data_IF_074475444697
#
_entry.id   IF_074475444697
#
_cell.length_a   1.000
_cell.length_b   1.000
_cell.length_c   1.000
_cell.angle_alpha   90.00
_cell.angle_beta   90.00
_cell.angle_gamma   90.00
#
_symmetry.space_group_name_H-M   'P 1'
#
loop_
_entity.id
_entity.type
_entity.pdbx_description
1 polymer ?
#
# COMPACT_ATOMS: atom_id res chain seq x y z
N UNK A 1 47.73 -33.19 25.90
CA UNK A 1 48.43 -32.62 26.14
C UNK A 1 48.17 -31.21 25.34
N UNK A 2 48.05 -30.30 26.06
CA UNK A 2 48.34 -29.13 26.47
C UNK A 2 49.10 -28.02 25.49
N UNK A 3 49.38 -27.27 24.51
CA UNK A 3 49.68 -25.92 24.62
C UNK A 3 48.26 -24.83 24.58
N UNK A 4 48.59 -23.66 25.46
CA UNK A 4 47.82 -22.97 25.46
C UNK A 4 48.24 -21.56 24.62
N UNK A 5 47.42 -20.34 23.74
CA UNK A 5 47.74 -18.78 23.65
C UNK A 5 46.79 -18.24 24.14
N UNK A 6 46.81 -17.33 25.46
CA UNK A 6 45.58 -16.56 25.58
C UNK A 6 46.72 -15.64 24.54
N UNK A 7 46.21 -14.19 24.90
CA UNK A 7 46.04 -12.75 24.64
C UNK A 7 44.80 -12.23 24.49
N UNK A 8 44.86 -11.36 26.15
CA UNK A 8 44.12 -10.36 26.14
C UNK A 8 44.75 -9.14 25.39
N UNK A 9 44.15 -7.98 25.00
CA UNK A 9 44.08 -6.70 25.82
C UNK A 9 43.52 -5.69 25.11
N UNK A 10 42.57 -4.82 26.18
CA UNK A 10 42.22 -3.36 25.12
C UNK A 10 41.45 -2.89 24.40
N UNK A 11 40.13 -2.63 25.00
CA UNK A 11 38.81 -1.67 24.94
C UNK A 11 40.23 -0.09 24.94
N UNK A 12 39.74 0.87 24.04
CA UNK A 12 39.35 2.22 24.80
C UNK A 12 37.62 2.94 24.97
N UNK A 13 37.15 3.32 25.61
CA UNK A 13 36.41 3.98 26.32
C UNK A 13 36.42 5.09 25.31
N UNK A 14 36.14 6.10 24.61
CA UNK A 14 35.70 7.61 24.16
C UNK A 14 34.43 7.78 24.19
N UNK A 15 34.08 9.16 24.98
CA UNK A 15 33.04 9.94 24.94
C UNK A 15 33.35 11.04 23.70
N UNK A 16 31.75 10.81 22.83
CA UNK A 16 31.98 12.37 21.89
C UNK A 16 30.47 12.51 21.46
N UNK A 17 29.74 13.19 22.38
CA UNK A 17 28.53 13.59 22.05
C UNK A 17 29.05 14.75 21.28
N UNK A 18 28.51 14.83 19.93
CA UNK A 18 28.38 15.71 19.25
C UNK A 18 26.84 16.19 18.56
N UNK A 19 26.49 17.18 19.17
CA UNK A 19 25.08 18.02 18.53
C UNK A 19 25.84 19.15 17.53
N UNK A 20 25.21 19.39 16.79
CA UNK A 20 25.00 19.89 15.45
C UNK A 20 25.56 18.88 14.26
N UNK A 21 24.88 19.09 12.71
CA UNK A 21 24.45 20.14 12.19
C UNK A 21 22.67 19.71 11.71
N UNK A 22 21.50 20.58 11.74
CA UNK A 22 20.18 20.40 11.50
C UNK A 22 20.84 21.70 10.24
N UNK A 23 21.19 21.00 9.12
CA UNK A 23 20.54 22.05 7.88
C UNK A 23 20.80 21.02 6.71
N UNK A 24 19.27 20.18 6.47
CA UNK A 24 19.09 19.62 5.34
C UNK A 24 18.55 20.94 4.55
N UNK A 25 18.67 21.05 3.12
CA UNK A 25 18.00 21.58 2.27
C UNK A 25 16.08 21.57 1.70
N UNK A 26 15.81 22.46 1.96
CA UNK A 26 14.56 22.19 1.17
C UNK A 26 14.55 22.25 -0.27
N UNK A 27 14.47 20.90 -0.77
CA UNK A 27 14.25 20.71 -2.46
C UNK A 27 12.92 20.77 -2.80
N UNK A 28 12.59 22.27 -3.19
CA UNK A 28 11.21 22.65 -3.75
C UNK A 28 11.24 22.47 -4.87
N UNK A 29 9.88 21.35 -5.20
CA UNK A 29 9.51 21.01 -6.59
C UNK A 29 9.39 22.69 -7.79
N UNK A 30 10.27 22.12 -8.67
CA UNK A 30 10.34 23.48 -9.49
C UNK A 30 8.66 23.63 -10.34
N UNK A 31 7.95 24.36 -9.75
CA UNK A 31 6.75 24.96 -10.11
C UNK A 31 7.24 25.19 -11.83
N UNK A 32 6.19 24.86 -12.92
CA UNK A 32 6.43 25.47 -14.18
C UNK A 32 5.75 26.63 -13.98
N UNK A 33 6.70 27.48 -14.99
CA UNK A 33 5.78 28.54 -15.12
C UNK A 33 4.75 29.01 -15.87
N UNK A 34 3.58 29.13 -15.29
CA UNK A 34 2.25 30.12 -15.91
C UNK A 34 2.52 31.16 -16.71
N UNK A 35 2.40 30.94 -17.75
CA UNK A 35 2.50 32.33 -19.05
C UNK A 35 1.12 32.72 -18.41
N UNK A 36 1.21 33.99 -17.61
CA UNK A 36 0.05 34.85 -17.93
C UNK A 36 -0.03 35.66 -18.90
N UNK A 37 -1.33 35.80 -19.71
CA UNK A 37 -1.59 37.21 -20.17
C UNK A 37 -2.44 37.68 -19.51
N UNK A 38 -2.20 39.08 -19.26
CA UNK A 38 -2.96 39.87 -18.74
C UNK A 38 -4.30 40.63 -18.93
N UNK A 39 -5.75 40.93 -18.15
CA UNK A 39 -7.00 41.86 -18.78
C UNK A 39 -7.30 42.10 -17.62
N UNK A 40 -7.56 43.49 -17.81
CA UNK A 40 -7.53 44.58 -16.84
C UNK A 40 -8.74 44.41 -15.83
N UNK A 41 -8.73 45.22 -14.70
CA UNK A 41 -9.70 45.88 -14.20
C UNK A 41 -11.28 46.10 -14.02
N UNK A 42 -11.88 45.60 -13.06
CA UNK A 42 -12.70 46.01 -13.07
C UNK A 42 -13.34 46.05 -11.05
N UNK A 43 -13.21 47.13 -11.02
CA UNK A 43 -14.30 47.65 -9.40
C UNK A 43 -15.85 47.47 -9.29
N UNK A 44 -15.90 47.58 -7.67
CA UNK A 44 -17.53 47.54 -7.75
C UNK A 44 -17.64 46.39 -7.17
N UNK A 45 -18.24 45.97 -6.04
CA UNK A 45 -18.83 47.26 -4.80
C UNK A 45 -19.26 46.23 -3.41
N UNK A 46 -18.84 46.91 -2.23
CA UNK A 46 -19.54 46.18 -1.29
C UNK A 46 -20.63 46.61 -0.93
N UNK A 47 -22.02 45.75 -0.35
CA UNK A 47 -22.72 46.01 0.20
C UNK A 47 -23.26 45.17 1.04
N UNK A 48 -22.92 46.00 2.72
CA UNK A 48 -23.13 45.58 3.78
C UNK A 48 -24.57 46.45 4.04
N UNK A 49 -25.61 45.98 4.46
CA UNK A 49 -26.91 46.29 5.23
C UNK A 49 -27.63 45.31 4.67
N UNK A 50 -28.50 44.39 6.42
CA UNK A 50 -28.46 45.16 7.80
C UNK A 50 -29.92 44.04 8.37
N UNK A 51 -29.37 43.70 9.73
CA UNK A 51 -30.07 44.00 10.29
C UNK A 51 -32.04 42.78 10.44
N UNK A 52 -31.60 42.10 11.70
CA UNK A 52 -32.88 41.47 12.69
C UNK A 52 -32.93 40.34 12.56
N UNK A 53 -33.05 39.82 13.29
CA UNK A 53 -33.15 39.65 15.20
C UNK A 53 -34.07 38.92 16.01
N UNK A 54 -33.01 37.97 16.57
CA UNK A 54 -33.49 37.72 18.30
C UNK A 54 -34.27 36.27 18.30
N UNK A 55 -34.17 35.64 19.50
CA UNK A 55 -34.62 34.43 19.67
C UNK A 55 -35.67 33.86 20.26
N UNK A 56 -36.49 32.29 19.85
CA UNK A 56 -37.91 32.19 20.56
C UNK A 56 -37.12 30.70 20.88
N UNK A 57 -36.77 30.95 22.47
CA UNK A 57 -37.10 29.91 23.17
C UNK A 57 -38.42 28.71 23.19
N UNK A 58 -38.57 27.67 23.78
CA UNK A 58 -40.26 27.11 23.69
C UNK A 58 -39.29 25.52 24.21
N UNK A 59 -39.26 25.13 25.36
CA UNK A 59 -39.10 23.77 25.92
C UNK A 59 -41.19 23.25 25.93
N UNK A 60 -40.71 21.52 25.66
CA UNK A 60 -41.96 21.09 26.40
C UNK A 60 -41.17 19.71 27.18
N UNK A 61 -41.12 19.50 28.71
CA UNK A 61 -40.87 18.75 29.03
C UNK A 61 -41.65 17.57 29.39
N UNK A 62 -41.65 16.59 29.92
CA UNK A 62 -42.46 15.30 30.59
C UNK A 62 -43.41 14.02 30.43
N UNK A 63 -43.26 12.88 30.37
CA UNK A 63 -43.71 11.80 30.55
C UNK A 63 -45.40 11.52 30.31
N UNK A 64 -45.82 10.15 30.50
CA UNK A 64 -46.34 9.43 30.02
C UNK A 64 -46.50 7.84 30.14
N UNK A 65 -46.54 7.62 30.60
CA UNK A 65 -46.47 5.70 30.60
C UNK A 65 -47.91 5.18 30.29
N UNK A 66 -47.54 3.74 29.54
CA UNK A 66 -48.53 2.49 30.01
C UNK A 66 -49.81 2.03 29.71
N UNK A 67 -50.21 0.85 28.79
CA UNK A 67 -51.52 0.35 28.73
C UNK A 67 -50.89 -0.76 27.76
N UNK A 68 -50.76 -2.14 27.93
CA UNK A 68 -50.92 -3.38 27.47
C UNK A 68 -52.67 -3.74 26.81
N UNK A 69 -52.72 -5.32 26.07
CA UNK A 69 -52.38 -5.77 25.36
C UNK A 69 -53.54 -6.01 24.44
N UNK A 70 -53.46 -6.43 23.19
CA UNK A 70 -54.16 -7.09 22.17
C UNK A 70 -53.76 -8.07 21.70
N UNK A 71 -54.37 -9.28 22.32
CA UNK A 71 -53.90 -10.77 21.95
C UNK A 71 -55.31 -10.80 20.72
N UNK A 72 -55.32 -11.27 19.68
CA UNK A 72 -56.15 -12.03 18.48
C UNK A 72 -55.03 -12.57 18.30
N UNK A 73 -54.94 -14.10 17.52
CA UNK A 73 -54.68 -15.18 16.30
C UNK A 73 -55.76 -14.79 15.09
N UNK A 74 -55.05 -15.08 14.42
CA UNK A 74 -55.48 -15.28 12.86
C UNK A 74 -54.35 -16.23 12.15
N UNK A 75 -54.27 -17.39 12.30
CA UNK A 75 -53.65 -18.50 11.38
C UNK A 75 -53.79 -17.72 9.66
N UNK A 76 -52.54 -18.02 9.40
CA UNK A 76 -52.93 -18.14 7.16
C UNK A 76 -51.06 -18.75 7.52
N UNK A 77 -51.21 -20.06 7.08
CA UNK A 77 -50.07 -20.95 6.82
C UNK A 77 -49.51 -20.67 4.93
N UNK A 78 -48.42 -20.57 5.59
CA UNK A 78 -47.35 -21.24 4.58
C UNK A 78 -47.40 -20.19 2.70
N UNK A 79 -46.47 -19.66 2.81
CA UNK A 79 -45.31 -19.31 1.65
C UNK A 79 -44.18 -18.80 1.94
N UNK A 80 -43.37 -19.82 1.40
CA UNK A 80 -41.67 -19.85 1.00
C UNK A 80 -40.58 -19.11 1.90
N UNK A 81 -39.77 -19.83 2.73
CA UNK A 81 -38.54 -19.24 2.71
C UNK A 81 -37.97 -19.62 1.67
N UNK A 82 -37.64 -18.33 0.95
CA UNK A 82 -36.79 -18.03 -0.05
C UNK A 82 -35.22 -17.81 0.69
N UNK A 83 -34.01 -18.94 0.22
CA UNK A 83 -32.99 -18.26 0.84
C UNK A 83 -32.62 -17.10 -0.17
N UNK A 84 -31.59 -16.05 0.63
CA UNK A 84 -31.36 -15.30 -0.23
C UNK A 84 -30.62 -15.61 -1.74
N UNK A 85 -30.48 -15.02 -2.72
CA UNK A 85 -29.99 -15.03 -3.58
C UNK A 85 -28.77 -16.29 -3.67
N UNK A 86 -28.59 -16.70 -4.34
CA UNK A 86 -27.44 -18.05 -4.20
C UNK A 86 -25.91 -17.02 -4.73
N UNK A 87 -24.80 -16.98 -3.36
CA UNK A 87 -23.78 -17.30 -3.98
C UNK A 87 -23.36 -17.68 -4.98
N UNK A 88 -22.64 -17.12 -5.84
CA UNK A 88 -22.29 -17.84 -6.91
C UNK A 88 -21.71 -18.60 -6.70
N UNK A 89 -22.35 -19.89 -7.26
CA UNK A 89 -21.45 -20.91 -7.36
C UNK A 89 -20.18 -20.88 -8.77
N UNK A 90 -19.37 -20.48 -8.12
CA UNK A 90 -18.35 -20.60 -9.15
C UNK A 90 -17.61 -22.17 -9.13
N UNK A 91 -18.47 -22.44 -9.97
CA UNK A 91 -18.25 -24.12 -10.16
C UNK A 91 -16.90 -24.67 -10.12
N UNK A 92 -16.57 -25.91 -10.06
CA UNK A 92 -15.07 -26.71 -9.67
C UNK A 92 -14.41 -26.12 -10.95
N UNK A 93 -13.37 -25.62 -10.46
CA UNK A 93 -12.35 -24.52 -11.30
C UNK A 93 -12.21 -25.85 -12.35
N UNK A 94 -11.97 -25.54 -13.21
CA UNK A 94 -11.02 -27.02 -13.89
C UNK A 94 -9.82 -27.22 -13.48
N UNK A 95 -9.42 -28.67 -14.08
CA UNK A 95 -8.20 -28.94 -13.76
C UNK A 95 -7.12 -28.38 -14.63
N UNK A 96 -6.64 -27.24 -13.71
CA UNK A 96 -5.20 -26.66 -14.17
C UNK A 96 -4.04 -27.29 -14.26
N UNK A 97 -3.61 -27.20 -15.62
CA UNK A 97 -1.75 -27.62 -15.52
C UNK A 97 -1.07 -27.14 -14.49
N UNK A 98 -0.22 -27.85 -14.52
CA UNK A 98 1.15 -27.52 -13.75
C UNK A 98 1.28 -26.26 -14.18
N UNK A 99 1.87 -25.31 -13.23
CA UNK A 99 1.88 -23.76 -13.95
C UNK A 99 3.53 -23.85 -14.39
N UNK A 100 3.82 -23.35 -15.65
CA UNK A 100 4.82 -23.15 -16.06
C UNK A 100 6.15 -23.07 -14.91
N UNK A 101 7.14 -23.20 -15.72
CA UNK A 101 8.30 -22.84 -14.18
C UNK A 101 8.62 -21.61 -14.67
N UNK A 102 8.25 -20.54 -13.65
CA UNK A 102 8.89 -19.34 -13.98
C UNK A 102 9.70 -18.58 -14.70
N UNK A 103 9.68 -18.17 -15.84
CA UNK A 103 10.53 -18.18 -16.60
C UNK A 103 10.64 -17.05 -17.45
N UNK A 104 11.70 -15.61 -17.14
CA UNK A 104 11.20 -14.62 -17.73
C UNK A 104 10.89 -14.42 -19.18
N UNK A 105 10.36 -13.49 -19.57
CA UNK A 105 10.05 -13.50 -21.02
C UNK A 105 11.42 -12.85 -21.56
N UNK A 106 11.78 -13.13 -22.77
CA UNK A 106 12.82 -12.91 -23.73
C UNK A 106 13.83 -11.50 -23.50
N UNK A 107 12.53 -10.78 -23.33
CA UNK A 107 12.77 -8.93 -23.49
C UNK A 107 13.12 -8.73 -21.57
N UNK A 108 12.72 -9.49 -20.78
CA UNK A 108 13.01 -9.31 -19.53
C UNK A 108 14.26 -8.82 -19.16
N UNK A 109 14.62 -7.44 -18.38
CA UNK A 109 15.53 -8.06 -17.34
C UNK A 109 16.22 -8.85 -16.38
N UNK A 110 17.33 -9.59 -16.19
CA UNK A 110 18.25 -9.28 -17.37
C UNK A 110 17.96 -10.10 -18.34
N UNK A 111 18.27 -9.37 -19.64
CA UNK A 111 18.26 -10.12 -21.15
C UNK A 111 19.82 -9.74 -21.70
N UNK A 112 20.18 -10.25 -22.86
CA UNK A 112 20.28 -9.52 -24.07
C UNK A 112 20.17 -8.29 -24.85
N UNK A 113 18.83 -8.17 -24.34
CA UNK A 113 17.85 -6.26 -24.78
C UNK A 113 18.38 -5.86 -24.08
N UNK A 114 19.03 -5.73 -23.43
CA UNK A 114 19.52 -4.41 -22.05
C UNK A 114 20.85 -4.19 -22.37
N UNK A 115 21.22 -4.67 -22.93
CA UNK A 115 23.15 -4.23 -23.35
C UNK A 115 23.92 -5.04 -22.18
N UNK A 116 24.71 -3.75 -22.19
CA UNK A 116 25.62 -3.49 -20.96
C UNK A 116 25.10 -2.93 -19.90
N UNK A 117 25.19 -2.79 -18.81
CA UNK A 117 24.45 -2.47 -17.97
C UNK A 117 24.89 -2.38 -16.34
N UNK A 118 25.25 -1.85 -16.33
CA UNK A 118 25.59 -1.67 -14.74
C UNK A 118 24.98 -2.44 -13.31
N UNK A 119 23.90 -2.52 -13.39
CA UNK A 119 23.25 -3.64 -12.50
C UNK A 119 22.88 -4.89 -13.02
N UNK A 120 23.64 -5.36 -14.16
CA UNK A 120 23.35 -6.72 -14.09
C UNK A 120 24.29 -7.98 -13.54
N UNK A 121 25.38 -7.27 -12.60
CA UNK A 121 25.99 -7.74 -11.55
C UNK A 121 24.76 -8.34 -10.21
N UNK A 122 23.95 -7.95 -10.35
CA UNK A 122 22.80 -8.04 -9.54
C UNK A 122 22.54 -7.36 -8.83
N UNK A 123 23.63 -5.96 -8.47
CA UNK A 123 23.41 -5.04 -7.47
C UNK A 123 23.02 -3.83 -7.67
N UNK A 124 22.56 -3.18 -7.09
CA UNK A 124 22.25 -1.71 -6.95
C UNK A 124 23.03 -0.64 -7.23
N UNK A 125 23.54 0.25 -8.02
CA UNK A 125 24.12 1.55 -8.30
C UNK A 125 23.35 3.03 -8.08
N UNK A 126 23.27 3.12 -6.59
CA UNK A 126 22.23 4.13 -6.09
C UNK A 126 23.18 5.49 -6.93
N UNK A 127 22.03 6.23 -7.34
CA UNK A 127 22.31 7.50 -8.72
C UNK A 127 22.87 8.40 -7.04
N UNK A 128 22.05 8.35 -5.80
CA UNK A 128 22.50 9.48 -5.31
C UNK A 128 22.62 8.60 -3.49
N UNK A 129 23.27 7.94 -3.05
CA UNK A 129 23.54 6.89 -2.15
C UNK A 129 23.20 7.71 -0.83
N UNK A 130 23.81 8.59 -0.60
CA UNK A 130 24.04 9.15 0.75
C UNK A 130 22.54 10.05 0.86
N UNK A 131 21.74 10.04 0.12
CA UNK A 131 20.30 10.68 0.11
C UNK A 131 19.10 9.62 -0.28
N UNK A 132 18.86 8.43 0.25
CA UNK A 132 17.87 7.72 0.16
C UNK A 132 17.13 8.07 1.10
N UNK A 133 16.12 9.03 1.49
CA UNK A 133 15.02 9.21 2.24
C UNK A 133 14.35 8.34 2.91
N UNK A 134 14.13 7.57 1.65
CA UNK A 134 13.20 6.37 1.52
C UNK A 134 13.46 5.04 2.46
N UNK A 135 14.81 4.77 3.00
CA UNK A 135 14.92 3.73 3.74
C UNK A 135 14.46 3.60 5.09
N UNK A 136 14.72 5.37 5.72
CA UNK A 136 14.31 5.24 6.73
C UNK A 136 12.64 5.00 6.95
N UNK A 137 11.96 4.98 5.70
CA UNK A 137 10.40 5.03 6.05
C UNK A 137 10.42 3.15 6.08
N UNK A 138 11.30 2.30 5.74
CA UNK A 138 11.43 1.00 5.97
C UNK A 138 11.35 1.20 6.71
N UNK A 139 12.49 1.45 7.68
CA UNK A 139 13.10 1.06 8.82
C UNK A 139 11.87 1.51 10.09
N UNK A 140 11.05 2.46 9.57
CA UNK A 140 9.79 2.76 10.24
C UNK A 140 8.75 1.60 10.35
N UNK A 141 8.67 1.62 8.74
CA UNK A 141 7.77 0.12 8.53
C UNK A 141 7.84 -1.47 9.10
N UNK A 142 9.14 -1.43 9.30
CA UNK A 142 9.97 -2.55 10.12
C UNK A 142 9.97 -2.40 11.77
N UNK A 143 10.18 -1.37 12.11
CA UNK A 143 9.34 -1.14 13.81
C UNK A 143 8.42 -1.05 14.17
N UNK A 144 7.25 -0.71 13.35
CA UNK A 144 5.95 -0.77 13.37
C UNK A 144 5.62 -2.91 13.25
N UNK A 145 6.21 -3.25 12.48
CA UNK A 145 5.93 -5.02 12.46
C UNK A 145 6.02 -4.94 13.55
N UNK A 146 7.19 -4.51 13.84
CA UNK A 146 7.60 -5.68 15.18
C UNK A 146 6.93 -5.63 16.54
N UNK A 147 6.23 -4.46 16.76
CA UNK A 147 5.17 -3.69 17.95
C UNK A 147 4.08 -4.35 17.71
N UNK A 148 3.78 -4.55 16.05
CA UNK A 148 2.45 -5.10 15.93
C UNK A 148 1.92 -6.72 15.87
N UNK A 149 2.23 -6.80 14.07
CA UNK A 149 1.82 -8.02 14.16
C UNK A 149 2.88 -8.80 14.06
N UNK A 150 3.80 -8.64 14.12
CA UNK A 150 5.22 -9.65 14.17
C UNK A 150 5.18 -9.73 15.67
N UNK A 151 4.56 -8.72 17.04
CA UNK A 151 4.72 -9.19 18.09
C UNK A 151 4.06 -10.94 18.40
N UNK A 152 4.91 -11.32 19.37
CA UNK A 152 4.55 -13.07 19.75
C UNK A 152 3.40 -13.14 20.60
N UNK A 153 2.67 -11.74 20.79
CA UNK A 153 1.21 -11.77 21.75
C UNK A 153 0.36 -10.87 20.74
N UNK A 154 -1.07 -10.91 21.18
CA UNK A 154 -1.89 -9.92 21.17
C UNK A 154 -1.77 -7.94 21.16
N UNK A 155 -1.18 -7.23 20.26
CA UNK A 155 -0.61 -5.72 20.77
C UNK A 155 -1.53 -5.23 21.67
N UNK A 156 -0.70 -4.52 22.73
CA UNK A 156 -1.34 -3.93 23.77
C UNK A 156 -1.62 -2.48 23.09
N UNK A 157 -2.30 -1.89 23.75
CA UNK A 157 -2.60 -0.34 23.34
C UNK A 157 -1.85 0.52 23.08
N UNK A 158 -0.90 0.39 24.32
CA UNK A 158 0.67 1.10 24.12
C UNK A 158 1.42 0.89 22.84
N UNK A 159 1.38 -0.55 22.40
CA UNK A 159 2.22 -0.64 21.41
C UNK A 159 1.52 0.32 20.16
N UNK A 160 0.34 0.05 19.83
CA UNK A 160 -0.50 1.20 19.28
C UNK A 160 0.06 2.93 19.09
N UNK A 161 0.16 3.26 20.34
CA UNK A 161 0.78 4.44 20.78
C UNK A 161 2.12 4.83 20.31
N UNK A 162 2.97 3.81 20.43
CA UNK A 162 4.24 3.86 19.99
C UNK A 162 4.26 3.81 18.38
N UNK A 163 3.92 2.94 17.56
CA UNK A 163 3.31 2.63 16.24
C UNK A 163 3.00 3.85 15.44
N UNK A 164 2.28 4.71 16.48
CA UNK A 164 1.63 5.92 15.51
C UNK A 164 2.77 6.89 15.50
N UNK A 165 3.56 7.13 16.57
CA UNK A 165 4.92 7.90 16.64
C UNK A 165 5.57 7.47 15.71
N UNK A 166 5.81 6.47 15.66
CA UNK A 166 6.96 5.68 14.40
C UNK A 166 5.88 6.88 13.36
N UNK A 167 4.77 5.86 12.87
CA UNK A 167 4.41 6.13 11.83
C UNK A 167 4.31 8.12 11.51
N UNK A 168 4.42 8.81 12.39
CA UNK A 168 3.86 10.42 12.67
C UNK A 168 5.28 11.20 12.78
N UNK A 169 6.48 10.51 12.39
CA UNK A 169 7.66 10.76 12.02
C UNK A 169 7.99 12.20 11.23
N UNK A 170 8.83 12.95 11.41
CA UNK A 170 8.94 13.82 10.46
C UNK A 170 9.26 13.45 8.96
N UNK A 171 8.75 13.84 7.78
CA UNK A 171 9.43 13.06 6.75
C UNK A 171 9.09 11.49 6.25
N UNK A 172 8.52 10.90 7.49
CA UNK A 172 8.33 9.45 7.24
C UNK A 172 7.26 8.86 7.03
N UNK A 173 6.14 7.84 7.10
CA UNK A 173 5.01 7.34 6.43
C UNK A 173 4.05 7.94 5.92
N UNK A 174 4.08 9.03 7.43
CA UNK A 174 2.35 9.51 7.37
C UNK A 174 2.63 10.98 6.46
N UNK A 175 3.56 11.83 6.13
CA UNK A 175 4.09 12.64 5.54
C UNK A 175 3.97 12.09 3.89
N UNK A 176 4.39 10.81 3.49
CA UNK A 176 4.36 10.76 2.08
C UNK A 176 2.48 9.52 1.99
N UNK A 177 2.13 8.88 2.84
CA UNK A 177 0.76 8.53 2.76
C UNK A 177 -0.63 9.46 1.90
N UNK A 178 -0.23 10.81 3.59
CA UNK A 178 -0.98 12.08 3.30
C UNK A 178 -1.43 12.58 1.66
N UNK A 179 -0.16 12.00 0.87
CA UNK A 179 0.06 12.84 -0.31
C UNK A 179 0.00 11.43 -1.67
N UNK A 180 -0.24 10.23 -1.20
CA UNK A 180 0.57 9.35 -2.40
C UNK A 180 -0.87 8.97 -3.54
N UNK A 181 -0.48 9.49 -4.40
CA UNK A 181 -1.11 8.93 -5.77
C UNK A 181 -0.93 7.61 -6.35
N UNK A 182 -1.49 7.16 -7.44
CA UNK A 182 -1.52 5.88 -7.95
C UNK A 182 -1.25 6.23 -9.42
N UNK A 183 0.17 6.10 -9.72
CA UNK A 183 0.22 6.30 -11.04
C UNK A 183 -0.37 5.56 -12.28
N UNK A 184 -0.72 4.30 -12.15
CA UNK A 184 -1.66 3.47 -12.52
C UNK A 184 -2.79 3.98 -13.65
N UNK A 185 -3.42 5.08 -12.43
CA UNK A 185 -4.39 5.96 -12.53
C UNK A 185 -4.80 6.59 -13.31
N UNK A 186 -3.36 7.46 -13.43
CA UNK A 186 -3.48 9.22 -14.12
C UNK A 186 -3.85 9.55 -15.62
N UNK A 187 -4.67 8.53 -16.39
CA UNK A 187 -5.71 8.02 -17.62
C UNK A 187 -7.28 8.45 -17.20
N UNK A 188 -7.23 8.20 -15.49
CA UNK A 188 -8.84 8.90 -15.39
C UNK A 188 -8.79 10.23 -14.90
N UNK A 189 -7.95 10.91 -14.34
CA UNK A 189 -7.66 12.45 -13.74
C UNK A 189 -7.66 13.43 -15.16
N UNK A 190 -7.55 14.43 -14.43
CA UNK A 190 -7.05 15.83 -14.91
C UNK A 190 -5.90 15.83 -15.46
N UNK A 191 -4.93 16.25 -15.88
CA UNK A 191 -3.83 16.71 -16.07
C UNK A 191 -3.36 17.88 -15.28
N UNK A 192 -2.10 17.53 -14.38
CA UNK A 192 -1.91 18.36 -13.27
C UNK A 192 -2.29 17.74 -11.84
N UNK A 193 -3.72 17.34 -11.47
CA UNK A 193 -4.19 16.35 -10.43
C UNK A 193 -3.06 16.18 -9.63
N UNK A 194 -2.74 17.28 -8.41
CA UNK A 194 -2.26 16.69 -7.01
C UNK A 194 -3.06 16.33 -5.70
N UNK A 195 -2.67 15.38 -4.93
CA UNK A 195 -3.79 14.92 -4.07
C UNK A 195 -3.39 15.99 -2.48
N UNK A 196 -2.49 16.50 -2.91
CA UNK A 196 -2.43 17.50 -2.09
C UNK A 196 -3.65 18.83 -1.54
N UNK A 197 -4.06 19.35 -2.92
CA UNK A 197 -5.25 20.48 -3.42
C UNK A 197 -6.48 19.86 -2.49
N UNK A 198 -7.18 20.84 -1.88
CA UNK A 198 -8.30 20.56 -1.06
C UNK A 198 -9.17 20.06 -1.96
N UNK A 199 -10.22 19.14 -1.60
CA UNK A 199 -11.32 18.57 -2.67
C UNK A 199 -11.04 17.56 -3.06
N UNK A 200 -9.57 17.32 -3.71
CA UNK A 200 -8.94 16.70 -4.88
C UNK A 200 -9.42 15.17 -4.06
N UNK A 201 -9.16 14.69 -3.12
CA UNK A 201 -8.54 13.16 -2.44
C UNK A 201 -10.27 12.88 -2.78
N UNK A 202 -10.82 13.46 -2.13
CA UNK A 202 -12.49 13.43 -2.11
C UNK A 202 -12.83 12.92 -3.33
N UNK A 203 -12.48 13.87 -4.33
CA UNK A 203 -13.09 13.79 -5.75
C UNK A 203 -12.46 12.15 -6.54
N UNK A 204 -11.28 12.46 -6.30
CA UNK A 204 -10.60 11.15 -7.09
C UNK A 204 -9.78 10.10 -6.26
N UNK A 205 -10.22 9.28 -5.14
CA UNK A 205 -10.07 8.45 -3.81
C UNK A 205 -9.21 7.37 -4.35
N UNK A 206 -9.65 6.57 -5.72
CA UNK A 206 -8.66 6.14 -6.07
C UNK A 206 -7.04 6.36 -6.68
N UNK A 207 -7.04 7.31 -7.36
CA UNK A 207 -6.19 8.06 -7.57
C UNK A 207 -5.25 9.12 -7.05
N UNK A 208 -6.05 9.59 -5.84
CA UNK A 208 -5.03 9.96 -4.28
C UNK A 208 -5.47 8.94 -3.36
N UNK A 209 -4.84 7.87 -3.62
CA UNK A 209 -4.76 6.53 -2.87
C UNK A 209 -4.58 6.47 -1.16
N UNK A 210 -3.52 7.60 -0.97
CA UNK A 210 -3.15 8.00 0.41
C UNK A 210 -3.93 8.90 0.71
N UNK A 211 -4.30 9.41 0.92
CA UNK A 211 -5.25 10.60 1.57
C UNK A 211 -6.60 10.12 1.39
N UNK A 212 -7.31 9.47 0.15
CA UNK A 212 -8.57 9.02 -0.18
C UNK A 212 -9.01 7.59 0.45
N UNK A 213 -8.15 6.41 0.33
CA UNK A 213 -8.35 5.59 1.08
C UNK A 213 -7.61 5.09 2.35
N UNK A 214 -5.60 5.05 2.33
CA UNK A 214 -5.21 4.41 3.03
C UNK A 214 -5.24 5.43 4.24
N UNK A 215 -4.76 6.41 4.87
CA UNK A 215 -4.75 7.63 5.52
C UNK A 215 -6.46 7.30 6.60
N UNK A 216 -7.12 7.00 5.71
CA UNK A 216 -8.53 6.70 6.92
C UNK A 216 -8.40 5.60 7.48
N UNK A 217 -8.00 4.01 6.69
CA UNK A 217 -7.62 3.40 7.45
C UNK A 217 -6.50 3.31 8.61
N UNK A 218 -6.06 3.86 8.25
CA UNK A 218 -4.71 4.12 9.30
C UNK A 218 -5.27 4.43 10.25
N UNK A 219 -5.78 5.63 10.65
CA UNK A 219 -6.72 6.44 11.52
C UNK A 219 -6.93 6.00 11.87
N UNK A 220 -8.03 5.32 11.44
CA UNK A 220 -9.29 4.48 12.26
C UNK A 220 -8.60 3.03 12.94
N UNK A 221 -7.65 2.21 12.12
CA UNK A 221 -7.04 1.17 13.13
C UNK A 221 -6.00 1.34 13.94
N UNK A 222 -5.10 2.43 13.98
CA UNK A 222 -4.25 3.54 15.00
C UNK A 222 -5.50 3.84 16.39
N UNK A 223 -6.52 4.65 16.02
CA UNK A 223 -7.35 4.50 17.29
C UNK A 223 -7.87 3.86 17.91
N UNK A 224 -8.28 2.54 17.28
CA UNK A 224 -9.21 1.66 17.63
C UNK A 224 -8.22 0.59 18.74
N UNK A 225 -7.19 0.44 18.15
CA UNK A 225 -5.85 -0.06 18.55
C UNK A 225 -5.34 0.73 19.92
N UNK A 226 -5.39 1.90 19.85
CA UNK A 226 -5.11 2.66 21.05
C UNK A 226 -5.90 2.56 22.14
N UNK A 227 -7.74 2.16 21.84
CA UNK A 227 -8.37 2.01 22.52
C UNK A 227 -8.50 0.56 23.46
N UNK A 228 -7.94 -0.33 22.53
CA UNK A 228 -7.61 -1.92 22.71
C UNK A 228 -8.77 -2.61 22.40
N UNK A 229 -9.56 -2.02 21.42
CA UNK A 229 -10.29 -2.81 20.65
C UNK A 229 -9.86 -3.27 19.30
N UNK A 230 -10.00 -5.14 19.47
CA UNK A 230 -9.74 -5.91 18.93
C UNK A 230 -8.23 -5.75 17.88
N UNK A 231 -6.89 -5.79 19.02
CA UNK A 231 -5.83 -5.47 19.07
C UNK A 231 -5.34 -6.13 17.43
N UNK A 232 -5.70 -7.05 17.55
CA UNK A 232 -5.00 -8.46 16.20
C UNK A 232 -5.52 -8.11 14.30
N UNK A 233 -6.84 -7.54 14.83
CA UNK A 233 -7.79 -6.82 14.06
C UNK A 233 -6.68 -6.07 13.10
N UNK A 234 -7.10 -4.87 14.26
CA UNK A 234 -6.34 -3.51 13.77
C UNK A 234 -4.74 -3.18 13.28
N UNK A 235 -3.75 -3.91 14.15
CA UNK A 235 -2.73 -4.38 13.51
C UNK A 235 -2.41 -4.99 12.18
N UNK A 236 -3.80 -6.07 11.93
CA UNK A 236 -3.64 -6.51 10.56
C UNK A 236 -4.09 -5.09 9.54
N UNK A 237 -5.05 -4.42 9.33
CA UNK A 237 -5.46 -3.42 8.83
C UNK A 237 -4.58 -2.32 8.62
N UNK A 238 -3.63 -2.31 9.49
CA UNK A 238 -2.17 -1.31 9.64
C UNK A 238 -1.36 -1.90 8.54
N UNK A 239 -0.76 -3.79 8.56
CA UNK A 239 0.04 -4.31 7.84
C UNK A 239 -0.51 -3.94 6.48
N UNK A 240 -1.64 -4.42 6.10
CA UNK A 240 -2.36 -3.89 4.84
C UNK A 240 -2.39 -2.85 4.12
N UNK A 241 -2.70 -1.89 4.86
CA UNK A 241 -2.97 -0.39 4.02
C UNK A 241 -1.45 -0.03 4.01
N UNK A 242 -0.49 -0.52 4.75
CA UNK A 242 1.20 -0.26 4.57
C UNK A 242 1.93 -1.33 3.01
N UNK A 243 1.61 -1.92 3.53
CA UNK A 243 1.79 -2.49 1.94
C UNK A 243 1.71 -2.07 0.85
N UNK A 244 -0.11 -1.96 0.76
CA UNK A 244 -0.63 -1.29 -0.34
C UNK A 244 0.18 0.40 -0.60
N UNK A 245 0.34 0.65 0.26
CA UNK A 245 1.33 2.22 0.32
C UNK A 245 2.59 1.86 -0.14
N UNK A 246 3.69 0.78 0.51
CA UNK A 246 4.18 0.33 -0.26
C UNK A 246 4.41 -0.17 -1.90
N UNK A 247 3.61 -1.09 -1.98
CA UNK A 247 3.12 -1.86 -3.50
C UNK A 247 2.70 -0.14 -4.42
N UNK A 248 1.83 0.77 -4.03
CA UNK A 248 1.61 1.79 -5.08
C UNK A 248 2.51 2.62 -4.95
N UNK A 249 3.49 2.61 -4.01
CA UNK A 249 4.88 3.99 -4.07
C UNK A 249 6.23 3.13 -5.16
N UNK A 250 6.28 1.98 -4.67
CA UNK A 250 7.50 1.50 -5.70
C UNK A 250 7.12 1.70 -7.28
N UNK A 251 5.52 1.49 -8.07
CA UNK A 251 5.85 1.47 -9.05
C UNK A 251 5.52 3.60 -9.55
N UNK A 252 5.33 4.44 -8.26
CA UNK A 252 5.32 6.04 -8.47
C UNK A 252 6.47 6.01 -8.27
N UNK A 253 7.35 6.19 -7.59
CA UNK A 253 8.44 6.88 -7.92
C UNK A 253 9.71 5.91 -8.61
N UNK A 254 9.39 5.10 -9.77
CA UNK A 254 10.14 4.61 -10.98
C UNK A 254 9.30 5.43 -12.29
N UNK A 255 7.68 5.56 -12.12
CA UNK A 255 7.70 7.03 -13.27
C UNK A 255 7.89 7.98 -12.94
N UNK A 256 8.40 8.33 -11.75
CA UNK A 256 8.26 9.92 -11.64
C UNK A 256 9.91 9.76 -12.00
N UNK A 257 11.01 9.11 -11.62
CA UNK A 257 12.38 8.35 -12.21
C UNK A 257 12.61 9.06 -13.40
N UNK A 258 11.82 9.58 -14.14
CA UNK A 258 11.52 9.54 -15.94
C UNK A 258 11.89 11.06 -15.49
N UNK A 259 11.63 11.93 -14.65
CA UNK A 259 11.98 13.63 -14.65
C UNK A 259 12.86 13.28 -13.35
N UNK A 260 13.03 12.36 -12.40
CA UNK A 260 13.91 12.88 -10.98
C UNK A 260 14.54 11.40 -10.71
N UNK A 261 15.93 11.51 -11.19
CA UNK A 261 16.88 10.24 -11.24
C UNK A 261 16.95 9.92 -10.18
N UNK A 262 17.00 10.39 -8.88
CA UNK A 262 16.52 10.06 -7.86
C UNK A 262 16.08 9.25 -6.97
N UNK A 263 14.48 9.75 -7.74
CA UNK A 263 13.14 8.47 -7.37
C UNK A 263 13.49 7.04 -7.71
N UNK A 264 14.94 6.90 -8.83
CA UNK A 264 14.51 5.49 -9.19
C UNK A 264 15.16 4.72 -7.59
N UNK A 265 16.32 5.32 -7.01
CA UNK A 265 16.83 5.03 -5.71
C UNK A 265 15.89 4.72 -4.84
N UNK A 266 14.33 5.54 -4.94
CA UNK A 266 13.39 5.69 -3.50
C UNK A 266 12.20 4.72 -4.48
N UNK A 267 12.35 3.87 -5.20
CA UNK A 267 11.75 2.62 -6.41
C UNK A 267 12.46 1.72 -5.29
N UNK A 268 13.64 1.26 -5.60
CA UNK A 268 14.15 0.50 -4.81
C UNK A 268 14.19 0.22 -3.54
N UNK A 269 14.52 1.49 -2.93
CA UNK A 269 14.38 1.66 -1.18
C UNK A 269 12.85 1.37 -1.09
N UNK A 270 11.73 1.72 -1.71
CA UNK A 270 10.54 1.19 -0.82
C UNK A 270 10.43 -0.57 -1.07
N UNK A 271 10.95 -1.09 -2.35
CA UNK A 271 10.85 -2.76 -2.24
C UNK A 271 11.83 -3.07 -1.10
N UNK A 272 12.83 -2.76 -1.27
CA UNK A 272 14.00 -3.94 -0.40
C UNK A 272 14.72 -3.08 0.95
N UNK A 273 14.20 -1.95 0.92
CA UNK A 273 14.94 -1.22 2.29
C UNK A 273 16.40 -0.93 2.09
N UNK A 274 17.17 -0.61 0.75
CA UNK A 274 18.30 -0.91 0.71
C UNK A 274 19.09 -1.89 0.93
N UNK A 275 18.33 -3.11 0.76
CA UNK A 275 18.94 -4.58 1.03
C UNK A 275 19.15 -4.91 -0.18
N UNK A 276 20.53 -6.25 0.09
CA UNK A 276 20.52 -6.70 -1.41
C UNK A 276 19.80 -8.23 -1.31
N UNK A 277 19.48 -8.78 -2.94
CA UNK A 277 18.60 -9.76 -3.10
C UNK A 277 18.55 -10.63 -1.38
N UNK A 278 19.53 -11.26 -0.95
CA UNK A 278 19.74 -12.19 0.12
C UNK A 278 19.17 -11.82 1.46
N UNK A 279 18.73 -10.31 1.78
CA UNK A 279 18.46 -9.80 2.64
C UNK A 279 16.65 -9.02 2.37
N UNK A 280 16.06 -9.48 2.19
CA UNK A 280 14.96 -8.68 1.25
C UNK A 280 14.15 -7.82 2.76
N UNK A 281 13.78 -6.40 2.62
CA UNK A 281 13.16 -5.72 3.75
C UNK A 281 11.99 -5.39 2.93
N UNK A 282 11.13 -4.65 3.69
CA UNK A 282 9.96 -3.49 3.15
C UNK A 282 9.10 -4.39 2.70
N UNK A 283 8.54 -4.57 1.35
CA UNK A 283 7.63 -4.99 0.56
C UNK A 283 8.20 -6.34 -0.17
N UNK A 284 9.28 -6.08 -0.43
CA UNK A 284 10.51 -7.50 -0.45
C UNK A 284 9.99 -8.33 0.26
N UNK A 285 10.66 -7.76 1.57
CA UNK A 285 10.28 -9.24 2.87
C UNK A 285 8.77 -9.93 2.89
N UNK A 286 7.50 -9.09 2.43
CA UNK A 286 6.72 -10.20 2.72
C UNK A 286 6.32 -10.60 1.43
N UNK A 287 6.96 -10.11 -0.06
CA UNK A 287 6.68 -10.48 -1.28
C UNK A 287 7.63 -11.83 -1.31
N UNK A 288 8.71 -12.17 -0.33
CA UNK A 288 9.58 -13.51 -0.32
C UNK A 288 9.62 -14.41 0.59
N UNK A 289 8.50 -14.07 1.61
CA UNK A 289 7.93 -14.98 2.44
C UNK A 289 6.62 -15.62 1.78
N UNK A 290 5.64 -15.05 1.20
CA UNK A 290 5.10 -15.23 0.53
C UNK A 290 5.31 -16.45 -1.11
N UNK A 291 6.33 -15.66 -1.71
CA UNK A 291 7.03 -16.60 -2.71
C UNK A 291 8.51 -15.95 -2.75
N UNK A 292 9.41 -16.62 -2.97
CA UNK A 292 10.95 -16.24 -3.26
C UNK A 292 11.55 -16.04 -5.08
N UNK A 293 10.26 -16.76 -5.72
CA UNK A 293 10.22 -16.41 -7.20
C UNK A 293 9.74 -15.27 -7.39
N UNK A 294 8.34 -14.64 -6.73
CA UNK A 294 7.98 -13.49 -6.91
C UNK A 294 8.70 -12.28 -6.25
N UNK A 295 9.39 -12.75 -4.96
CA UNK A 295 10.52 -11.68 -5.07
C UNK A 295 12.27 -11.57 -6.25
N UNK A 296 12.28 -12.52 -6.16
CA UNK A 296 13.63 -12.87 -7.32
C UNK A 296 13.22 -11.91 -8.43
N UNK A 297 11.53 -12.17 -9.47
CA UNK A 297 11.00 -11.20 -10.32
C UNK A 297 11.18 -9.90 -10.45
N UNK A 298 10.67 -9.89 -9.33
CA UNK A 298 10.15 -8.46 -9.05
C UNK A 298 11.55 -7.18 -8.57
N UNK A 299 12.81 -8.24 -8.00
CA UNK A 299 14.15 -7.51 -7.76
C UNK A 299 14.84 -7.33 -9.10
N UNK A 300 14.73 -8.46 -10.03
CA UNK A 300 15.02 -7.89 -11.53
C UNK A 300 14.24 -6.95 -12.41
N UNK A 301 13.06 -6.66 -11.48
CA UNK A 301 12.45 -5.23 -12.29
C UNK A 301 12.55 -4.11 -12.02
N UNK A 302 13.42 -4.00 -10.81
CA UNK A 302 13.10 -2.87 -10.28
C UNK A 302 14.50 -2.90 -10.63
N UNK A 303 15.46 -3.81 -10.61
CA UNK A 303 17.03 -3.67 -11.03
C UNK A 303 16.70 -3.14 -12.73
N UNK A 304 15.55 -3.41 -13.78
CA UNK A 304 15.40 -2.81 -14.90
C UNK A 304 15.26 -1.59 -14.95
N UNK A 305 14.35 -1.00 -14.33
CA UNK A 305 14.13 0.66 -13.74
C UNK A 305 15.58 1.52 -13.71
N UNK A 306 16.17 0.98 -12.79
CA UNK A 306 17.88 1.66 -12.81
C UNK A 306 18.75 1.55 -13.68
N UNK A 307 18.73 0.33 -14.37
CA UNK A 307 19.51 -0.21 -15.35
C UNK A 307 18.89 0.63 -16.91
N UNK A 308 17.48 0.73 -16.96
CA UNK A 308 17.46 1.68 -18.33
C UNK A 308 17.75 3.15 -17.88
N UNK A 309 17.65 3.64 -16.26
CA UNK A 309 17.80 4.95 -16.27
C UNK A 309 19.43 5.41 -16.43
N UNK A 310 20.23 4.32 -15.70
CA UNK A 310 21.88 4.35 -16.13
C UNK A 310 22.08 4.36 -17.65
N UNK A 311 21.59 3.86 -18.49
CA UNK A 311 21.76 3.82 -20.00
C UNK A 311 21.51 4.85 -20.36
N UNK A 312 20.00 6.03 -19.83
CA UNK A 312 19.66 7.36 -20.34
C UNK A 312 20.43 8.19 -19.56
N UNK A 313 21.34 8.58 -20.16
CA UNK A 313 22.21 9.62 -19.99
C UNK A 313 21.68 10.88 -18.95
N UNK A 314 20.97 11.84 -19.98
CA UNK A 314 20.03 12.69 -19.65
C UNK A 314 19.65 13.15 -18.50
N UNK A 315 19.45 14.12 -17.60
CA UNK A 315 18.76 14.26 -16.45
C UNK A 315 17.15 14.06 -16.11
N UNK A 316 16.29 14.38 -17.73
CA UNK A 316 15.48 13.96 -18.12
C UNK A 316 15.67 12.98 -19.20
N UNK A 317 14.64 12.11 -18.78
CA UNK A 317 14.70 10.62 -19.44
C UNK A 317 14.44 10.92 -21.06
N UNK A 318 15.08 10.10 -22.16
CA UNK A 318 14.25 10.27 -23.37
C UNK A 318 14.68 9.42 -24.29
N UNK A 319 14.99 7.85 -23.26
CA UNK A 319 14.74 6.91 -24.05
C UNK A 319 13.41 6.14 -23.33
N UNK A 320 12.46 7.00 -23.47
CA UNK A 320 10.97 6.15 -23.31
C UNK A 320 10.50 5.03 -23.53
N UNK A 321 10.60 4.87 -25.05
CA UNK A 321 10.37 3.00 -25.09
C UNK A 321 10.81 2.05 -24.05
N UNK A 322 12.33 2.60 -23.76
CA UNK A 322 12.63 1.82 -22.40
C UNK A 322 12.14 1.48 -21.40
N UNK A 323 12.01 3.08 -21.23
CA UNK A 323 11.33 3.00 -20.12
C UNK A 323 10.13 2.24 -19.80
N UNK A 324 9.13 2.35 -20.57
CA UNK A 324 7.82 1.43 -20.80
C UNK A 324 8.20 0.13 -20.77
N UNK A 325 9.21 -0.26 -21.18
CA UNK A 325 9.84 -1.81 -20.76
C UNK A 325 9.90 -2.06 -19.03
N UNK A 326 10.74 -1.14 -19.19
CA UNK A 326 11.11 -1.40 -17.28
C UNK A 326 9.84 -1.40 -16.79
N UNK A 327 8.80 -0.62 -16.94
CA UNK A 327 7.65 -0.22 -15.90
C UNK A 327 6.65 -1.30 -16.35
N UNK A 328 6.61 -1.69 -17.39
CA UNK A 328 5.86 -3.03 -17.46
C UNK A 328 6.43 -4.12 -16.85
N UNK A 329 7.72 -4.35 -17.17
CA UNK A 329 7.95 -5.37 -16.40
C UNK A 329 8.02 -5.44 -14.94
N UNK A 330 7.89 -4.54 -14.16
CA UNK A 330 8.03 -3.88 -13.16
C UNK A 330 6.55 -4.03 -12.23
N UNK A 331 5.41 -3.36 -13.10
CA UNK A 331 4.15 -3.90 -12.97
C UNK A 331 3.66 -5.02 -12.77
N UNK A 332 3.84 -5.65 -13.88
CA UNK A 332 3.81 -6.78 -13.60
C UNK A 332 4.31 -8.20 -13.26
N UNK A 333 5.68 -8.51 -12.45
CA UNK A 333 6.21 -8.63 -11.43
C UNK A 333 5.94 -7.89 -9.95
N UNK A 334 5.53 -6.88 -9.71
CA UNK A 334 4.96 -5.74 -8.63
C UNK A 334 3.31 -7.02 -8.44
N UNK A 335 2.79 -7.03 -9.40
CA UNK A 335 1.36 -7.98 -9.61
C UNK A 335 1.35 -9.32 -8.85
N UNK A 336 2.34 -9.82 -9.38
CA UNK A 336 2.42 -11.07 -9.59
C UNK A 336 2.96 -11.34 -7.71
N UNK A 337 3.82 -10.58 -7.32
CA UNK A 337 4.69 -10.45 -5.89
C UNK A 337 3.13 -10.68 -4.83
N UNK A 338 2.60 -9.31 -5.28
CA UNK A 338 1.08 -8.65 -4.35
C UNK A 338 0.20 -10.16 -4.30
N UNK A 339 -0.16 -10.37 -5.51
CA UNK A 339 -0.94 -11.92 -5.70
C UNK A 339 -0.71 -12.72 -4.97
N UNK A 340 0.51 -13.20 -4.90
CA UNK A 340 1.14 -14.25 -3.79
C UNK A 340 0.88 -13.70 -2.12
N UNK A 341 1.42 -12.53 -2.01
CA UNK A 341 1.03 -12.14 -0.38
C UNK A 341 -0.85 -12.50 -0.10
N UNK A 342 -1.61 -12.11 -1.30
CA UNK A 342 -3.06 -12.20 -0.52
C UNK A 342 -3.52 -13.94 -0.75
N UNK A 343 -2.62 -14.68 -1.71
CA UNK A 343 -3.28 -15.85 -1.79
C UNK A 343 -2.48 -17.05 -0.75
N UNK A 344 -1.43 -16.19 -0.28
CA UNK A 344 -0.88 -16.81 1.03
C UNK A 344 -1.67 -16.55 2.30
N UNK A 345 -2.62 -15.01 2.32
CA UNK A 345 -3.38 -14.97 3.27
C UNK A 345 -4.65 -15.15 3.52
N UNK A 346 -5.08 -16.04 2.05
CA UNK A 346 -6.34 -16.58 1.94
C UNK A 346 -6.23 -18.02 2.37
N UNK A 347 -4.84 -18.23 1.93
CA UNK A 347 -4.76 -19.85 2.63
C UNK A 347 -4.64 -20.14 4.50
N UNK A 348 -4.33 -18.93 4.84
CA UNK A 348 -3.91 -18.80 6.22
C UNK A 348 -5.22 -18.34 7.08
N UNK A 349 -6.17 -17.63 6.43
CA UNK A 349 -7.49 -17.46 7.08
C UNK A 349 -8.41 -18.42 7.13
N UNK A 350 -8.42 -19.52 6.14
CA UNK A 350 -9.28 -20.75 5.66
C UNK A 350 -8.58 -21.44 6.66
N UNK A 351 -7.17 -21.72 7.11
CA UNK A 351 -6.94 -22.89 8.21
C UNK A 351 -6.82 -21.52 9.61
N UNK A 352 -7.20 -20.51 9.78
CA UNK A 352 -7.40 -19.51 11.11
C UNK A 352 -8.75 -20.00 11.42
N UNK A 353 -8.81 -19.74 13.12
CA UNK A 353 -9.87 -19.70 13.65
C UNK A 353 -9.69 -18.37 14.41
N UNK A 354 -10.96 -17.88 15.52
CA UNK A 354 -11.29 -16.71 16.11
C UNK A 354 -10.49 -15.79 15.94
N UNK A 355 -9.94 -14.50 16.45
CA UNK A 355 -9.07 -13.89 16.49
C UNK A 355 -8.20 -13.49 15.05
N UNK A 356 -7.77 -15.20 14.95
CA UNK A 356 -6.57 -14.53 13.84
C UNK A 356 -7.48 -15.01 12.62
N UNK A 357 -8.84 -15.82 12.01
CA UNK A 357 -9.19 -15.58 11.37
C UNK A 357 -9.86 -14.36 10.82
N UNK A 358 -10.10 -13.36 12.08
CA UNK A 358 -10.79 -11.64 11.94
C UNK A 358 -9.82 -11.26 11.38
N UNK A 359 -8.50 -11.29 12.11
CA UNK A 359 -7.31 -10.47 11.25
C UNK A 359 -6.92 -10.05 10.08
N UNK A 360 -6.57 -11.79 9.72
CA UNK A 360 -6.06 -12.41 8.28
C UNK A 360 -7.53 -11.81 7.21
N UNK A 361 -9.12 -11.99 7.31
CA UNK A 361 -9.95 -11.26 6.74
C UNK A 361 -9.78 -9.80 6.68
N UNK A 362 -9.50 -9.43 8.07
CA UNK A 362 -9.31 -7.84 7.54
C UNK A 362 -7.95 -7.20 6.56
N UNK A 363 -6.87 -7.96 6.60
CA UNK A 363 -6.10 -8.01 6.16
C UNK A 363 -6.62 -7.66 4.75
N UNK A 364 -7.22 -9.22 4.48
CA UNK A 364 -7.45 -9.31 2.50
C UNK A 364 -8.36 -8.33 2.47
N UNK A 365 -9.34 -7.81 3.82
CA UNK A 365 -10.40 -6.68 2.69
C UNK A 365 -10.07 -5.32 2.46
N UNK A 366 -8.40 -4.82 3.20
CA UNK A 366 -7.57 -3.68 2.88
C UNK A 366 -6.99 -3.91 1.79
N UNK A 367 -5.87 -4.80 1.84
CA UNK A 367 -4.79 -5.27 0.65
C UNK A 367 -5.95 -5.78 -0.72
N UNK A 368 -6.49 -6.59 -0.76
CA UNK A 368 -7.61 -7.22 -1.67
C UNK A 368 -8.30 -5.99 -2.31
N UNK A 369 -8.78 -4.78 -1.62
CA UNK A 369 -9.27 -3.59 -2.27
C UNK A 369 -8.24 -2.83 -3.09
N UNK A 370 -7.12 -3.02 -2.42
CA UNK A 370 -5.93 -1.89 -3.07
C UNK A 370 -5.59 -2.80 -4.18
N UNK A 371 -5.80 -4.08 -4.52
CA UNK A 371 -5.75 -4.60 -5.44
C UNK A 371 -6.75 -4.62 -6.74
N UNK A 372 -7.61 -4.79 -6.14
CA UNK A 372 -8.66 -4.58 -7.58
C UNK A 372 -8.40 -4.12 -8.57
N UNK A 373 -7.81 -2.75 -8.58
CA UNK A 373 -7.25 -2.37 -9.77
C UNK A 373 -6.29 -3.23 -10.67
N UNK A 374 -5.82 -4.15 -10.22
CA UNK A 374 -4.90 -5.29 -10.96
C UNK A 374 -6.03 -5.94 -11.71
N UNK A 375 -6.45 -6.82 -10.59
CA UNK A 375 -7.32 -7.68 -11.14
C UNK A 375 -8.63 -7.45 -12.05
N UNK A 376 -8.76 -5.69 -11.60
CA UNK A 376 -9.66 -5.31 -13.29
C UNK A 376 -8.90 -5.23 -14.19
N UNK A 377 -7.57 -4.79 -14.33
CA UNK A 377 -6.94 -4.43 -15.96
C UNK A 377 -6.65 -5.83 -16.36
N UNK A 378 -7.00 -7.37 -15.67
CA UNK A 378 -6.69 -8.24 -16.52
C UNK A 378 -8.26 -9.16 -16.88
N UNK A 379 -8.98 -8.82 -16.06
CA UNK A 379 -10.49 -9.17 -15.46
C UNK A 379 -11.59 -8.34 -14.98
N UNK A 380 -12.45 -7.77 -15.35
CA UNK A 380 -13.14 -6.68 -14.95
C UNK A 380 -14.06 -7.19 -14.18
N UNK A 381 -14.79 -8.49 -14.45
CA UNK A 381 -15.79 -9.57 -14.16
C UNK A 381 -15.42 -9.92 -12.78
N UNK A 382 -14.53 -10.63 -12.86
CA UNK A 382 -13.36 -11.13 -11.53
C UNK A 382 -13.72 -9.76 -10.32
N UNK A 383 -12.89 -8.94 -11.04
CA UNK A 383 -12.92 -7.80 -10.22
C UNK A 383 -14.26 -7.52 -8.78
N UNK A 384 -15.13 -7.16 -9.86
CA UNK A 384 -16.66 -6.85 -9.25
C UNK A 384 -16.65 -8.05 -8.23
N UNK A 385 -16.47 -9.61 -9.10
CA UNK A 385 -16.71 -10.74 -8.19
C UNK A 385 -15.86 -10.57 -6.55
N UNK A 386 -15.02 -10.30 -6.99
CA UNK A 386 -13.68 -10.55 -5.73
C UNK A 386 -14.23 -9.32 -4.91
N UNK A 387 -14.82 -7.94 -5.10
CA UNK A 387 -14.87 -6.69 -4.55
C UNK A 387 -16.04 -7.23 -3.67
N UNK A 388 -17.09 -7.79 -4.33
CA UNK A 388 -18.36 -8.35 -3.86
C UNK A 388 -18.01 -9.19 -2.46
N UNK A 389 -17.41 -9.98 -2.74
CA UNK A 389 -16.71 -11.25 -1.60
C UNK A 389 -16.14 -10.32 -0.19
N UNK A 390 -14.65 -9.25 -0.46
CA UNK A 390 -14.15 -8.68 -0.16
C UNK A 390 -14.95 -7.50 0.87
N UNK A 391 -16.29 -7.08 0.52
CA UNK A 391 -17.30 -6.41 1.30
C UNK A 391 -17.89 -6.56 2.17
N UNK A 392 -17.72 -8.58 2.06
CA UNK A 392 -18.72 -8.91 3.22
C UNK A 392 -17.71 -9.25 4.73
N UNK A 393 -18.44 -9.71 5.58
CA UNK A 393 -17.62 -10.79 6.82
C UNK A 393 -17.09 -11.85 6.71
N UNK A 394 -16.74 -12.58 5.28
CA UNK A 394 -15.93 -13.57 4.60
C UNK A 394 -16.82 -15.20 5.40
N UNK A 395 -17.63 -14.73 5.89
CA UNK A 395 -19.20 -16.15 6.58
C UNK A 395 -19.15 -16.60 4.95
N UNK A 396 -19.16 -17.93 4.77
CA UNK A 396 -19.40 -18.88 3.67
C UNK A 396 -18.43 -18.18 2.43
N UNK A 397 -17.61 -17.78 2.67
CA UNK A 397 -16.45 -17.97 1.13
C UNK A 397 -15.70 -18.91 1.56
N UNK A 398 -15.73 -19.57 -0.11
CA UNK A 398 -14.62 -20.40 0.03
C UNK A 398 -13.61 -20.28 -0.41
N UNK A 399 -12.28 -20.53 -0.07
CA UNK A 399 -10.65 -20.00 -0.25
C UNK A 399 -10.72 -20.05 -1.71
N UNK A 400 -10.87 -21.50 -2.16
CA UNK A 400 -10.51 -21.34 -3.59
C UNK A 400 -11.28 -20.41 -4.91
N UNK A 401 -12.55 -19.58 -4.08
CA UNK A 401 -13.17 -19.05 -4.78
C UNK A 401 -11.91 -17.19 -4.91
N UNK A 402 -11.35 -17.24 -3.54
CA UNK A 402 -10.30 -16.45 -3.82
C UNK A 402 -8.97 -16.33 -4.45
N UNK A 403 -8.58 -17.55 -3.94
CA UNK A 403 -7.22 -17.87 -4.70
C UNK A 403 -7.21 -18.76 -5.90
N UNK A 404 -8.40 -18.90 -6.91
CA UNK A 404 -8.17 -19.52 -8.05
C UNK A 404 -7.77 -18.57 -8.76
N UNK A 405 -9.22 -17.03 -8.64
CA UNK A 405 -8.76 -16.10 -9.34
C UNK A 405 -7.35 -15.16 -9.04
N UNK A 406 -6.98 -15.53 -8.32
CA UNK A 406 -5.73 -14.83 -8.04
C UNK A 406 -4.22 -15.08 -8.38
N UNK A 407 -4.38 -16.57 -8.78
CA UNK A 407 -3.19 -17.35 -9.38
C UNK A 407 -3.33 -17.55 -10.68
N UNK A 408 -4.56 -17.18 -11.44
CA UNK A 408 -5.29 -17.24 -12.63
C UNK A 408 -4.68 -15.92 -13.41
N UNK A 409 -5.05 -15.39 -12.61
CA UNK A 409 -5.38 -13.80 -13.36
C UNK A 409 -3.16 -13.22 -13.62
N UNK A 410 -2.85 -13.60 -12.42
CA UNK A 410 -1.54 -13.11 -12.37
C UNK A 410 -0.48 -14.87 -11.88
N UNK A 411 -0.35 -15.15 -13.54
CA UNK A 411 0.80 -16.16 -13.65
C UNK A 411 2.04 -15.77 -13.17
N UNK A 412 3.27 -16.38 -13.12
CA UNK A 412 4.22 -16.17 -12.92
C UNK A 412 4.91 -15.35 -14.21
N UNK A 413 5.42 -14.50 -13.96
CA UNK A 413 6.77 -13.52 -15.04
C UNK A 413 7.19 -14.20 -15.76
#
# INVERSE_FOLDING_TARGET
>A
MTVRKQSRILMPSLAGLSLLSILACEADDPKAPAQGTGGQSGDIGVVLDGAGGGPGDRGVVLDGAGGQPVDSGGVLDGAGDQPPPGGADMGPLPDLPVPPMCVAAATDFPSEAWGLCPAQDGTLHAFEPENISTIARIDAWTSIAELLWEAPAAPRPEAFGQARVIYAQMEGLDSRVSRRDDRHLTATVPEGTNCRDAGVPELYPEYCVGPGRILPILTAAFDAGQAGVLPTVNAARIEAALLWFLYVSVYKEAVTCTTTKRDCDSAFAYYTGDGERGAPEGLARSINAASTEGHSRTFDAVLAVHCWRELDAPDVAVDLPRRDLALAQLDVALDFGVSRILTSRVERWAAANGAAKEADWAFLQVLGQGFLRAIALQDADVAIAVAAVLGGDGTGVLAEGLTGPLTQLFPCP
#
